data_IF_708254610479
#
_entry.id   IF_708254610479
#
_cell.length_a   1.000
_cell.length_b   1.000
_cell.length_c   1.000
_cell.angle_alpha   90.00
_cell.angle_beta   90.00
_cell.angle_gamma   90.00
#
_symmetry.space_group_name_H-M   'P 1'
#
loop_
_entity.id
_entity.type
_entity.pdbx_description
1 polymer ?
#
# COMPACT_ATOMS: atom_id res chain seq x y z
N UNK A 1 -8.95 -48.94 19.22
CA UNK A 1 -8.90 -47.08 19.71
C UNK A 1 -7.67 -46.81 18.71
N UNK A 2 -7.63 -45.79 18.02
CA UNK A 2 -7.02 -44.89 17.28
C UNK A 2 -7.36 -43.52 16.91
N UNK A 3 -6.33 -42.82 17.46
CA UNK A 3 -6.69 -41.21 18.33
C UNK A 3 -5.80 -40.92 16.60
N UNK A 4 -7.15 -39.42 15.65
CA UNK A 4 -6.74 -38.78 15.01
C UNK A 4 -6.44 -37.78 15.69
N UNK A 5 -5.23 -37.47 15.53
CA UNK A 5 -4.46 -36.18 15.72
C UNK A 5 -4.90 -35.25 14.30
N UNK A 6 -5.83 -34.36 14.62
CA UNK A 6 -6.07 -33.10 13.43
C UNK A 6 -4.82 -32.23 14.00
N UNK A 7 -3.69 -31.55 13.51
CA UNK A 7 -3.13 -30.65 13.68
C UNK A 7 -3.79 -29.46 13.32
N UNK A 8 -4.31 -28.54 14.01
CA UNK A 8 -5.08 -27.22 13.71
C UNK A 8 -3.95 -26.02 12.98
N UNK A 9 -4.31 -26.35 12.15
CA UNK A 9 -3.33 -24.94 11.22
C UNK A 9 -4.05 -23.82 11.00
N UNK A 10 -3.59 -23.23 11.90
CA UNK A 10 -4.15 -21.60 12.54
C UNK A 10 -3.35 -20.99 11.47
N UNK A 11 -3.51 -20.13 10.36
CA UNK A 11 -3.30 -19.85 9.47
C UNK A 11 -3.46 -18.55 10.07
N UNK A 12 -2.36 -17.78 10.34
CA UNK A 12 -1.82 -16.40 10.66
C UNK A 12 -2.33 -15.14 9.34
N UNK A 13 -3.49 -15.04 9.28
CA UNK A 13 -4.09 -14.25 8.54
C UNK A 13 -3.47 -13.11 8.76
N UNK A 14 -2.60 -12.08 9.35
CA UNK A 14 -2.73 -10.60 9.81
C UNK A 14 -3.27 -10.10 8.78
N UNK A 15 -5.11 -10.01 8.77
CA UNK A 15 -5.55 -9.15 8.10
C UNK A 15 -5.55 -8.02 8.66
N UNK A 16 -5.40 -6.99 7.48
CA UNK A 16 -5.01 -5.51 8.07
C UNK A 16 -6.68 -5.17 8.72
N UNK A 17 -6.42 -4.78 10.27
CA UNK A 17 -7.70 -4.81 10.61
C UNK A 17 -8.81 -3.24 10.27
N UNK A 18 -8.15 -2.90 9.30
CA UNK A 18 -9.06 -1.94 8.56
C UNK A 18 -9.61 -2.76 7.06
N UNK A 19 -11.27 -2.50 7.13
CA UNK A 19 -11.58 -3.12 6.24
C UNK A 19 -11.74 -2.33 5.03
N UNK A 20 -11.04 -2.25 4.41
CA UNK A 20 -10.14 -1.49 2.93
C UNK A 20 -11.49 -1.56 1.83
N UNK A 21 -12.58 -0.54 1.29
CA UNK A 21 -13.10 -0.97 0.21
C UNK A 21 -12.57 -1.90 -0.82
N UNK A 22 -13.82 -2.32 -1.72
CA UNK A 22 -13.50 -3.59 -2.71
C UNK A 22 -13.09 -2.36 -3.78
N UNK A 23 -11.91 -2.53 -4.69
CA UNK A 23 -11.77 -1.70 -5.18
C UNK A 23 -11.55 -2.43 -7.02
N UNK A 24 -12.96 -2.76 -7.72
CA UNK A 24 -12.56 -3.51 -8.15
C UNK A 24 -11.44 -3.52 -10.07
N UNK A 25 -10.81 -2.07 -9.74
CA UNK A 25 -10.42 -1.67 -10.87
C UNK A 25 -8.70 -2.13 -10.77
N UNK A 26 -8.25 -3.08 -10.00
CA UNK A 26 -7.27 -2.92 -10.30
C UNK A 26 -6.35 -4.57 -9.74
N UNK A 27 -6.72 -5.56 -10.31
CA UNK A 27 -6.24 -6.91 -10.20
C UNK A 27 -4.76 -7.13 -9.54
N UNK A 28 -4.40 -6.11 -10.09
CA UNK A 28 -2.86 -6.37 -9.95
C UNK A 28 -2.33 -6.43 -8.65
N UNK A 29 -3.06 -6.02 -7.54
CA UNK A 29 -2.83 -5.46 -6.14
C UNK A 29 -3.77 -6.50 -5.52
N UNK A 30 -3.32 -7.59 -4.81
CA UNK A 30 -3.90 -8.26 -3.80
C UNK A 30 -4.33 -7.66 -2.84
N UNK A 31 -5.85 -7.84 -1.88
CA UNK A 31 -6.30 -7.11 -1.12
C UNK A 31 -5.43 -7.15 0.22
N UNK A 32 -4.75 -8.67 0.76
CA UNK A 32 -3.56 -8.80 1.57
C UNK A 32 -2.54 -7.58 1.42
N UNK A 33 -2.15 -7.07 0.27
CA UNK A 33 -1.05 -6.57 0.41
C UNK A 33 -1.17 -4.65 0.33
N UNK A 34 -2.32 -4.33 0.18
CA UNK A 34 -3.17 -3.38 -0.44
C UNK A 34 -3.68 -2.94 1.45
N UNK A 35 -3.73 -4.26 1.84
CA UNK A 35 -3.96 -3.58 3.92
C UNK A 35 -2.49 -3.55 4.59
N UNK A 36 -1.57 -4.42 4.02
CA UNK A 36 -0.20 -4.20 4.59
C UNK A 36 0.13 -2.50 4.20
N UNK A 37 -0.01 -2.31 3.07
CA UNK A 37 0.52 -0.80 2.30
C UNK A 37 -0.60 0.42 3.34
N UNK A 38 -1.66 0.09 3.26
CA UNK A 38 -2.44 0.80 4.19
C UNK A 38 -1.78 1.25 5.58
N UNK A 39 -1.48 -0.02 6.71
CA UNK A 39 -1.23 -0.11 8.13
C UNK A 39 0.66 0.41 7.68
N UNK A 40 0.96 0.60 6.94
CA UNK A 40 2.52 1.23 7.25
C UNK A 40 2.08 2.49 6.62
N UNK A 41 1.63 3.16 6.12
CA UNK A 41 1.36 4.83 5.89
C UNK A 41 0.62 5.24 6.87
N UNK A 42 -0.48 4.30 6.66
CA UNK A 42 -1.08 4.79 8.49
C UNK A 42 -0.45 5.40 9.85
N UNK A 43 0.84 4.26 10.08
CA UNK A 43 1.48 4.55 10.89
C UNK A 43 2.76 5.47 10.55
N UNK A 44 3.04 5.08 9.37
CA UNK A 44 3.82 6.59 9.74
C UNK A 44 3.65 8.13 9.20
N UNK A 45 2.42 8.54 8.95
CA UNK A 45 1.74 9.68 9.20
C UNK A 45 1.25 9.84 10.65
N UNK A 46 1.12 8.91 11.34
CA UNK A 46 0.42 8.69 12.28
C UNK A 46 -0.84 9.06 13.00
N UNK A 47 -1.71 8.93 11.78
CA UNK A 47 -3.41 9.76 11.23
C UNK A 47 -3.76 8.41 11.38
N UNK A 48 -4.86 7.59 12.62
CA UNK A 48 -5.73 6.63 12.49
C UNK A 48 -6.97 6.45 11.91
N UNK A 49 -7.31 7.77 11.05
CA UNK A 49 -8.51 7.85 10.58
C UNK A 49 -8.76 8.53 9.12
N UNK A 50 -7.41 7.91 8.74
CA UNK A 50 -7.15 8.30 6.75
C UNK A 50 -8.24 7.24 5.95
N UNK A 51 -9.40 7.61 5.38
CA UNK A 51 -10.60 7.46 4.43
C UNK A 51 -9.42 6.72 3.21
N UNK A 52 -9.67 5.19 2.83
CA UNK A 52 -9.25 5.00 1.88
C UNK A 52 -9.99 5.19 0.77
N UNK A 53 -9.81 5.71 -1.06
CA UNK A 53 -10.08 6.41 -1.47
C UNK A 53 -9.62 5.41 -2.78
N UNK A 54 -10.81 4.56 -3.60
CA UNK A 54 -10.42 3.83 -4.94
C UNK A 54 -10.38 4.74 -6.30
N UNK A 55 -10.72 5.79 -6.09
CA UNK A 55 -10.43 6.89 -7.38
C UNK A 55 -9.33 7.13 -6.72
N UNK A 56 -8.49 7.57 -5.81
CA UNK A 56 -7.05 8.01 -5.53
C UNK A 56 -5.99 7.41 -5.50
N UNK A 57 -6.66 5.30 -5.49
CA UNK A 57 -5.60 4.05 -6.24
C UNK A 57 -5.56 4.22 -7.46
N UNK A 58 -6.35 4.52 -8.26
CA UNK A 58 -6.26 4.22 -9.51
C UNK A 58 -5.32 6.07 -10.16
N UNK A 59 -5.37 7.09 -9.70
CA UNK A 59 -4.32 7.86 -9.77
C UNK A 59 -2.99 7.19 -9.40
N UNK A 60 -3.32 7.27 -8.08
CA UNK A 60 -1.35 5.92 -7.46
C UNK A 60 -1.14 5.04 -8.74
N UNK A 61 -1.92 4.48 -9.38
CA UNK A 61 -1.51 3.29 -10.02
C UNK A 61 -1.37 4.22 -11.63
N UNK A 62 -1.47 5.22 -12.19
CA UNK A 62 -0.97 5.82 -13.25
C UNK A 62 -0.03 6.66 -12.91
N UNK A 63 0.20 7.20 -11.85
CA UNK A 63 1.55 7.63 -11.50
C UNK A 63 2.68 6.42 -11.63
N UNK A 64 2.25 5.13 -11.04
CA UNK A 64 3.18 4.17 -10.66
C UNK A 64 3.65 3.29 -12.34
N UNK A 65 3.19 3.40 -12.98
CA UNK A 65 2.74 3.09 -14.79
C UNK A 65 4.07 3.88 -15.34
N UNK A 66 3.34 5.43 -15.56
CA UNK A 66 3.84 6.42 -16.14
C UNK A 66 5.49 6.99 -15.68
N UNK A 67 5.77 6.66 -13.99
CA UNK A 67 6.92 6.90 -13.30
C UNK A 67 6.59 8.32 -12.53
N UNK A 68 7.88 8.60 -11.95
CA UNK A 68 7.72 9.78 -11.37
C UNK A 68 8.10 11.22 -12.14
N UNK A 69 8.12 11.23 -13.53
CA UNK A 69 7.92 12.17 -14.42
C UNK A 69 6.43 12.58 -14.56
N UNK A 70 5.50 12.12 -14.18
CA UNK A 70 4.17 12.01 -13.80
C UNK A 70 3.67 12.69 -12.41
N UNK A 71 4.59 12.72 -11.49
CA UNK A 71 4.08 12.91 -9.77
C UNK A 71 3.27 14.53 -10.09
N UNK A 72 2.40 14.29 -9.55
CA UNK A 72 1.65 15.64 -9.10
C UNK A 72 2.85 16.87 -8.25
N UNK A 73 2.49 18.01 -8.25
CA UNK A 73 3.92 18.68 -7.59
C UNK A 73 3.19 18.96 -6.13
N UNK A 74 2.22 18.38 -5.95
CA UNK A 74 1.90 17.88 -4.23
C UNK A 74 1.04 16.77 -4.23
N UNK A 75 0.83 16.01 -3.05
CA UNK A 75 0.03 15.12 -2.27
C UNK A 75 0.14 13.57 -2.96
N UNK A 76 1.76 13.50 -3.48
CA UNK A 76 1.95 11.78 -3.32
C UNK A 76 3.31 11.48 -3.14
N UNK A 77 3.51 10.70 -3.13
CA UNK A 77 4.62 9.61 -2.76
C UNK A 77 4.83 8.24 -3.65
N UNK A 78 6.11 8.74 -3.91
CA UNK A 78 6.56 7.45 -5.23
C UNK A 78 7.82 6.73 -4.70
N UNK A 79 8.07 5.35 -4.75
CA UNK A 79 9.48 4.33 -4.47
C UNK A 79 9.34 3.72 -5.11
N UNK A 80 10.25 2.88 -5.42
CA UNK A 80 11.08 1.58 -6.23
C UNK A 80 11.61 0.81 -5.35
N UNK A 81 11.56 -0.37 -5.43
CA UNK A 81 12.01 -2.09 -4.89
C UNK A 81 13.15 -2.63 -5.81
N UNK A 82 13.77 -3.44 -5.57
CA UNK A 82 14.50 -4.30 -6.94
C UNK A 82 13.66 -5.44 -6.83
N UNK A 83 13.12 -5.86 -7.79
CA UNK A 83 12.93 -7.56 -8.01
C UNK A 83 13.29 -8.47 -7.57
N UNK A 84 14.83 -8.09 -7.70
CA UNK A 84 15.93 -9.26 -6.84
C UNK A 84 15.54 -9.25 -5.86
N UNK A 85 14.69 -8.67 -5.02
CA UNK A 85 15.17 -8.43 -3.22
C UNK A 85 13.15 -8.65 -3.53
N UNK A 86 13.11 -9.00 -1.89
CA UNK A 86 11.73 -9.25 -1.32
C UNK A 86 10.76 -7.57 -0.91
N UNK A 87 9.46 -7.45 -1.81
CA UNK A 87 9.26 -6.32 -1.52
C UNK A 87 9.24 -5.73 0.23
N UNK A 88 9.72 -4.25 0.34
CA UNK A 88 9.66 -4.15 1.66
C UNK A 88 9.14 -2.99 1.53
N UNK A 89 7.84 -3.02 1.97
CA UNK A 89 7.21 -1.90 2.04
C UNK A 89 7.47 -1.10 3.52
N UNK A 90 7.38 -1.51 4.42
CA UNK A 90 7.80 -0.56 5.19
C UNK A 90 9.38 0.31 5.41
N UNK A 91 10.60 -0.31 4.40
CA UNK A 91 11.48 0.80 4.20
C UNK A 91 10.91 1.29 3.42
N UNK A 92 10.40 1.31 2.31
CA UNK A 92 10.04 2.46 0.97
C UNK A 92 9.04 3.25 1.93
N UNK A 93 8.44 2.80 3.01
CA UNK A 93 7.28 3.87 3.21
C UNK A 93 8.26 5.00 4.56
N UNK A 94 8.71 4.54 5.41
CA UNK A 94 9.77 5.05 5.77
C UNK A 94 10.81 5.73 5.26
N UNK A 95 11.09 5.66 4.06
CA UNK A 95 11.82 6.61 3.20
C UNK A 95 10.73 7.90 2.89
N UNK A 96 9.21 7.81 2.82
CA UNK A 96 8.84 9.00 2.62
C UNK A 96 8.33 10.02 4.15
N UNK A 97 9.05 9.42 5.08
CA UNK A 97 8.52 9.92 6.62
C UNK A 97 8.32 12.23 6.07
N UNK A 98 9.00 12.45 5.40
CA UNK A 98 8.89 13.69 4.83
C UNK A 98 8.07 14.29 4.26
N UNK A 99 8.06 13.63 3.60
CA UNK A 99 6.46 14.00 2.24
C UNK A 99 5.43 13.44 2.92
N UNK A 100 5.29 12.85 4.26
CA UNK A 100 4.15 12.13 4.53
C UNK A 100 3.63 12.92 5.56
N UNK A 101 4.30 13.46 6.70
CA UNK A 101 4.30 14.78 7.19
C UNK A 101 3.58 15.99 6.23
N UNK A 102 3.84 16.39 5.61
CA UNK A 102 2.87 17.45 4.65
C UNK A 102 1.88 17.05 4.58
N UNK A 103 1.60 16.15 4.02
CA UNK A 103 0.26 15.63 3.93
C UNK A 103 -0.51 15.21 5.03
N UNK A 104 -0.33 15.63 6.54
CA UNK A 104 -1.15 14.91 7.58
C UNK A 104 -2.62 15.50 7.76
N UNK A 105 -3.14 16.53 6.82
CA UNK A 105 -3.97 17.75 6.63
C UNK A 105 -4.86 16.75 6.02
N UNK A 106 -4.45 16.38 5.35
CA UNK A 106 -5.39 15.26 3.72
C UNK A 106 -5.73 14.09 4.43
N UNK A 107 -7.65 13.94 4.60
CA UNK A 107 -8.35 13.03 4.92
C UNK A 107 -8.21 11.98 4.35
N UNK A 108 -8.05 11.51 3.11
CA UNK A 108 -8.51 10.86 2.28
C UNK A 108 -6.80 10.04 1.48
N UNK A 109 -6.39 8.72 1.02
CA UNK A 109 -5.37 8.15 0.50
C UNK A 109 -6.08 7.07 -0.58
N UNK A 110 -5.29 6.71 -1.64
CA UNK A 110 -5.30 5.40 -2.23
C UNK A 110 -3.55 5.32 -2.26
N UNK A 111 -3.87 4.00 -2.55
CA UNK A 111 -2.05 3.40 -2.72
C UNK A 111 -2.22 2.31 -3.70
N UNK A 112 -0.91 1.95 -4.20
CA UNK A 112 -0.77 0.81 -5.05
C UNK A 112 0.77 0.22 -5.05
N UNK A 113 0.51 -0.79 -5.31
CA UNK A 113 2.02 -1.41 -5.59
C UNK A 113 2.04 -2.15 -6.95
N UNK A 114 3.09 -1.71 -7.64
CA UNK A 114 2.79 -1.85 -9.36
C UNK A 114 3.81 -3.12 -9.29
N UNK A 115 3.79 -3.66 -9.76
CA UNK A 115 4.91 -5.16 -10.47
C UNK A 115 5.49 -4.50 -11.75
N UNK A 116 6.75 -3.49 -11.86
CA UNK A 116 7.45 -3.76 -13.07
C UNK A 116 8.19 -4.43 -13.56
N UNK A 117 8.84 -4.07 -14.58
CA UNK A 117 10.24 -4.97 -14.85
C UNK A 117 11.33 -4.99 -14.53
N UNK A 118 11.69 -4.11 -13.86
CA UNK A 118 12.80 -3.95 -12.92
C UNK A 118 13.29 -4.57 -11.53
N UNK A 119 11.85 -3.06 -10.99
CA UNK A 119 11.19 -2.34 -9.72
C UNK A 119 10.09 -3.17 -9.72
N UNK A 120 10.21 -3.38 -7.94
CA UNK A 120 8.26 -3.27 -8.09
C UNK A 120 8.23 -1.65 -7.35
N UNK A 121 7.26 -0.79 -7.94
CA UNK A 121 7.09 0.54 -8.26
C UNK A 121 5.52 1.02 -6.60
N UNK A 122 5.83 1.46 -6.13
CA UNK A 122 4.80 1.72 -4.90
C UNK A 122 4.59 3.51 -4.93
N UNK A 123 3.34 3.66 -4.77
CA UNK A 123 2.84 5.35 -4.89
C UNK A 123 1.66 5.50 -4.04
N UNK A 124 1.45 6.43 -3.57
CA UNK A 124 0.34 6.56 -2.71
C UNK A 124 0.22 8.25 -3.23
N UNK A 125 -1.51 8.60 -3.04
CA UNK A 125 -1.55 9.98 -3.82
C UNK A 125 -2.95 10.08 -2.40
N UNK A 126 -2.71 11.49 -2.20
CA UNK A 126 -3.50 11.99 -0.90
C UNK A 126 -4.60 13.43 -0.92
N UNK A 127 -5.67 13.17 -0.46
CA UNK A 127 -6.75 14.62 -0.44
C UNK A 127 -7.49 14.42 0.54
#
# INVERSE_FOLDING_TARGET
MKAVYLLSITCFADASKHALPDCQTIITMGKHLRGILYDEVVAAIKKDNMEYDCKLEKIAFQLARNGISSMPERNAVYGESPRSERLNLKSIVQGWKYELQLMVEETKFGCIVLDGKKHFKVACVFE
#
